data_IF_288244153199
#
_entry.id   IF_288244153199
#
_cell.length_a   1.000
_cell.length_b   1.000
_cell.length_c   1.000
_cell.angle_alpha   90.00
_cell.angle_beta   90.00
_cell.angle_gamma   90.00
#
_symmetry.space_group_name_H-M   'P 1'
#
loop_
_entity.id
_entity.type
_entity.pdbx_description
1 polymer ?
#
# COMPACT_ATOMS: atom_id res chain seq x y z
N UNK A 1 -9.99 7.16 5.17
CA UNK A 1 -11.13 7.17 6.35
C UNK A 1 -12.21 6.70 5.30
N UNK A 2 -12.43 7.65 4.03
CA UNK A 2 -14.26 7.49 3.57
C UNK A 2 -13.65 5.90 2.66
N UNK A 3 -13.03 5.32 1.85
CA UNK A 3 -13.23 3.68 1.64
C UNK A 3 -13.46 3.00 2.59
N UNK A 4 -13.28 2.97 3.77
CA UNK A 4 -13.58 2.19 5.46
C UNK A 4 -14.45 2.89 5.77
N UNK A 5 -14.72 3.65 5.55
CA UNK A 5 -16.52 4.04 6.26
C UNK A 5 -17.24 3.83 5.58
N UNK A 6 -17.49 3.93 4.18
CA UNK A 6 -18.00 3.66 2.89
C UNK A 6 -18.17 1.93 2.67
N UNK A 7 -17.34 1.12 3.44
CA UNK A 7 -17.14 -0.30 2.50
C UNK A 7 -18.28 -1.09 3.37
N UNK A 8 -18.22 -0.65 5.05
CA UNK A 8 -20.20 -1.76 5.24
C UNK A 8 -20.95 -1.75 4.49
N UNK A 9 -21.06 -0.57 3.70
CA UNK A 9 -22.79 -0.17 3.63
C UNK A 9 -22.46 -0.88 2.29
N UNK A 10 -21.61 -1.52 1.15
CA UNK A 10 -21.43 -2.13 0.13
C UNK A 10 -21.45 -3.62 0.38
N UNK A 11 -20.38 -4.09 1.19
CA UNK A 11 -20.44 -5.03 1.95
C UNK A 11 -20.40 -5.69 3.03
N UNK A 12 -21.67 -5.71 3.96
CA UNK A 12 -21.97 -5.55 5.09
C UNK A 12 -21.22 -6.77 5.73
N UNK A 13 -20.51 -6.49 7.72
CA UNK A 13 -20.00 -7.26 8.35
C UNK A 13 -20.52 -8.52 8.12
N UNK A 14 -20.34 -9.87 9.00
CA UNK A 14 -21.14 -10.41 9.34
C UNK A 14 -21.79 -10.51 10.49
N UNK A 15 -23.46 -10.96 10.28
CA UNK A 15 -23.95 -11.02 11.94
C UNK A 15 -23.11 -11.20 13.32
N UNK A 16 -23.65 -10.29 14.03
CA UNK A 16 -23.00 -10.09 15.21
C UNK A 16 -21.50 -9.84 15.36
N UNK A 17 -21.11 -9.58 14.33
CA UNK A 17 -19.44 -8.46 13.91
C UNK A 17 -19.77 -7.09 14.14
N UNK A 18 -19.23 -6.39 15.06
CA UNK A 18 -19.07 -4.89 15.65
C UNK A 18 -18.17 -4.55 15.80
N UNK A 19 -17.63 -3.02 15.17
CA UNK A 19 -16.86 -2.45 14.99
C UNK A 19 -16.55 -1.04 16.27
N UNK A 20 -17.39 -1.13 17.69
CA UNK A 20 -17.71 -0.14 17.80
C UNK A 20 -16.91 0.25 18.94
N UNK A 21 -15.75 -0.19 19.18
CA UNK A 21 -14.85 -0.66 19.96
C UNK A 21 -13.24 -1.14 19.33
N UNK A 22 -12.21 -0.50 19.97
CA UNK A 22 -10.86 -1.19 19.60
C UNK A 22 -10.59 -2.35 19.99
N UNK A 23 -11.56 -2.99 21.32
CA UNK A 23 -11.26 -4.33 21.41
C UNK A 23 -11.96 -5.22 20.85
N UNK A 24 -13.50 -4.88 20.40
CA UNK A 24 -14.31 -5.70 19.58
C UNK A 24 -14.14 -5.52 18.17
N UNK A 25 -12.60 -4.77 17.79
CA UNK A 25 -12.34 -4.90 16.65
C UNK A 25 -11.39 -5.38 16.28
N UNK A 26 -10.39 -5.73 17.19
CA UNK A 26 -9.20 -6.84 17.21
C UNK A 26 -10.03 -8.25 17.43
N UNK A 27 -10.87 -8.45 18.27
CA UNK A 27 -11.85 -9.76 18.15
C UNK A 27 -12.42 -10.20 16.90
N UNK A 28 -12.96 -9.36 16.31
CA UNK A 28 -13.92 -9.63 15.20
C UNK A 28 -12.96 -9.51 14.01
N UNK A 29 -12.05 -9.45 13.65
CA UNK A 29 -11.32 -9.17 12.74
C UNK A 29 -10.91 -10.67 11.78
N UNK A 30 -11.20 -11.48 12.78
CA UNK A 30 -11.01 -12.83 12.65
C UNK A 30 -12.09 -13.23 12.25
N UNK A 31 -13.13 -13.01 12.35
CA UNK A 31 -14.93 -13.42 12.07
C UNK A 31 -15.43 -12.96 10.59
N UNK A 32 -14.57 -11.54 10.25
CA UNK A 32 -14.30 -11.40 8.43
C UNK A 32 -14.35 -12.58 7.50
N UNK A 33 -15.34 -12.42 6.47
CA UNK A 33 -15.21 -13.53 5.06
C UNK A 33 -13.73 -12.74 4.50
N UNK A 34 -13.39 -13.36 3.93
CA UNK A 34 -12.15 -12.96 2.45
C UNK A 34 -12.76 -11.48 1.74
N UNK A 35 -14.45 -11.37 1.27
CA UNK A 35 -14.75 -10.09 0.65
C UNK A 35 -15.24 -9.07 1.67
N UNK A 36 -15.07 -9.24 2.61
CA UNK A 36 -14.63 -8.14 3.68
C UNK A 36 -13.37 -7.02 3.89
N UNK A 37 -12.38 -8.21 3.41
CA UNK A 37 -11.20 -7.23 3.08
C UNK A 37 -10.96 -6.35 1.68
N UNK A 38 -11.74 -6.80 1.19
CA UNK A 38 -11.71 -5.71 -0.18
C UNK A 38 -11.75 -4.17 0.36
N UNK A 39 -12.43 -3.55 1.06
CA UNK A 39 -12.27 -2.21 1.03
C UNK A 39 -11.11 -1.92 2.03
N UNK A 40 -10.72 -2.54 3.12
CA UNK A 40 -9.65 -1.75 3.64
C UNK A 40 -8.29 -1.90 2.70
N UNK A 41 -8.40 -3.36 1.92
CA UNK A 41 -6.96 -3.45 1.20
C UNK A 41 -7.11 -2.12 0.02
N UNK A 42 -8.40 -1.97 -0.84
CA UNK A 42 -8.38 -0.48 -1.82
C UNK A 42 -7.80 0.48 -1.15
N UNK A 43 -8.73 0.83 -0.30
CA UNK A 43 -7.86 2.13 0.89
C UNK A 43 -6.65 1.82 1.12
N UNK A 44 -5.97 1.06 1.43
CA UNK A 44 -4.32 0.97 1.96
C UNK A 44 -3.95 1.29 0.56
N UNK A 45 -3.93 0.73 -0.74
CA UNK A 45 -3.66 0.66 -1.81
C UNK A 45 -3.81 1.76 -2.59
N UNK A 46 -4.99 2.39 -2.86
CA UNK A 46 -5.31 3.65 -3.26
C UNK A 46 -4.62 4.88 -2.22
N UNK A 47 -4.91 4.68 -1.30
CA UNK A 47 -4.24 5.85 -0.40
C UNK A 47 -2.59 5.92 -0.63
N UNK A 48 -1.72 4.90 -0.79
CA UNK A 48 -0.46 4.64 -0.69
C UNK A 48 -0.14 4.98 -2.36
N UNK A 49 -0.50 4.95 -3.30
CA UNK A 49 -0.88 4.98 -4.70
C UNK A 49 -1.37 6.65 -5.24
N UNK A 50 -2.18 7.63 -4.33
CA UNK A 50 -2.24 8.77 -4.13
C UNK A 50 -0.89 9.39 -3.73
N UNK A 51 -0.72 8.77 -2.50
CA UNK A 51 -0.21 9.85 -1.92
C UNK A 51 1.66 9.87 -2.66
N UNK A 52 2.08 8.67 -2.96
CA UNK A 52 3.31 8.73 -3.95
C UNK A 52 3.30 9.18 -5.11
N UNK A 53 1.93 9.32 -5.79
CA UNK A 53 1.87 10.32 -7.10
C UNK A 53 1.68 11.84 -7.04
N UNK A 54 0.92 12.18 -5.85
CA UNK A 54 1.42 13.33 -5.71
C UNK A 54 2.77 13.94 -5.01
N UNK A 55 3.25 13.23 -4.13
CA UNK A 55 4.12 13.38 -4.03
C UNK A 55 5.77 13.56 -5.40
N UNK A 56 5.47 12.44 -6.04
CA UNK A 56 6.46 12.19 -7.07
C UNK A 56 6.10 13.55 -8.25
N UNK A 57 4.97 14.29 -8.42
CA UNK A 57 4.18 15.14 -8.81
C UNK A 57 4.65 16.44 -8.67
N UNK A 58 5.11 16.90 -7.18
CA UNK A 58 5.55 17.68 -7.16
C UNK A 58 6.89 18.17 -6.70
N UNK A 59 7.39 16.79 -6.44
CA UNK A 59 9.04 16.59 -6.36
C UNK A 59 9.90 17.20 -7.40
N UNK A 60 10.82 18.10 -7.57
CA UNK A 60 11.52 18.86 -8.42
C UNK A 60 12.37 17.96 -9.29
N UNK A 61 13.17 17.26 -8.02
CA UNK A 61 14.16 15.90 -8.68
C UNK A 61 13.99 14.57 -7.44
N UNK A 62 14.50 13.59 -7.66
CA UNK A 62 14.74 12.36 -7.00
C UNK A 62 12.82 12.15 -6.45
N UNK A 63 12.39 12.11 -7.15
CA UNK A 63 10.68 11.78 -7.77
C UNK A 63 10.22 10.18 -7.04
N UNK A 64 11.33 9.50 -7.55
CA UNK A 64 11.01 8.38 -6.97
C UNK A 64 11.46 7.52 -5.41
N UNK A 65 12.65 8.39 -5.11
CA UNK A 65 12.84 8.38 -4.03
C UNK A 65 11.65 8.84 -2.79
N UNK A 66 11.26 10.25 -3.05
CA UNK A 66 10.39 11.29 -2.02
C UNK A 66 8.91 10.11 -2.26
N UNK A 67 8.47 9.19 -3.44
CA UNK A 67 7.54 8.55 -3.54
C UNK A 67 7.74 7.32 -2.50
N UNK A 68 8.64 6.39 -2.71
CA UNK A 68 8.92 5.40 -2.07
C UNK A 68 9.09 5.93 -0.54
N UNK A 69 9.50 6.99 -0.09
CA UNK A 69 9.84 7.22 1.33
C UNK A 69 8.03 7.56 1.24
N UNK A 70 6.83 7.88 1.19
CA UNK A 70 5.57 7.96 1.31
C UNK A 70 5.12 6.60 1.59
N UNK A 71 5.55 5.55 0.81
CA UNK A 71 4.72 4.36 0.69
C UNK A 71 5.82 3.71 2.06
N UNK A 72 7.08 3.91 2.30
CA UNK A 72 7.59 3.43 3.71
C UNK A 72 6.96 3.68 4.61
N UNK A 73 6.70 5.13 4.76
CA UNK A 73 5.74 5.40 5.27
C UNK A 73 4.29 4.71 6.44
N UNK A 74 3.62 4.61 4.86
CA UNK A 74 2.12 3.80 4.72
C UNK A 74 2.58 2.39 5.04
N UNK A 75 3.69 1.85 4.51
CA UNK A 75 3.75 0.41 5.32
C UNK A 75 4.30 0.45 6.54
N UNK A 76 5.03 1.53 7.25
CA UNK A 76 4.85 1.54 8.49
C UNK A 76 3.32 1.15 9.27
N UNK A 77 2.68 2.40 8.53
CA UNK A 77 0.97 2.09 9.85
C UNK A 77 0.54 1.24 9.53
N UNK A 78 1.10 0.06 7.71
CA UNK A 78 0.26 -1.01 7.79
C UNK A 78 0.62 -2.45 8.99
N UNK A 79 2.13 -2.02 8.86
CA UNK A 79 3.18 -2.82 10.42
C UNK A 79 2.36 -2.76 11.41
N UNK A 80 1.96 -1.23 11.88
CA UNK A 80 1.59 -1.25 13.32
C UNK A 80 0.26 -1.60 13.42
N UNK A 81 -0.94 -1.55 12.37
CA UNK A 81 -2.08 -1.78 12.40
C UNK A 81 -2.25 -3.61 12.83
N UNK A 82 -1.36 -3.87 11.68
CA UNK A 82 -1.22 -5.69 12.16
C UNK A 82 -0.93 -6.28 13.51
N UNK A 83 0.59 -5.21 14.03
CA UNK A 83 0.98 -5.30 15.00
C UNK A 83 0.23 -5.22 16.75
N UNK A 84 -0.52 -4.08 16.31
CA UNK A 84 -1.69 -4.04 17.42
C UNK A 84 -3.35 -4.63 17.43
N UNK A 85 -3.69 -5.05 16.34
CA UNK A 85 -5.00 -5.61 16.35
C UNK A 85 -4.95 -6.80 15.48
N UNK A 86 -4.11 -7.47 15.06
CA UNK A 86 -4.00 -9.21 14.19
C UNK A 86 -4.75 -8.90 13.16
N UNK A 87 -5.44 -10.27 12.95
CA UNK A 87 -6.13 -10.42 12.72
C UNK A 87 -5.84 -11.72 11.24
N UNK A 88 -6.43 -11.93 9.99
CA UNK A 88 -5.87 -13.22 9.30
C UNK A 88 -4.65 -12.99 9.00
N UNK A 89 -3.47 -13.75 8.99
CA UNK A 89 -2.54 -13.84 8.73
C UNK A 89 -2.63 -13.46 6.78
N UNK A 90 -3.04 -14.27 6.20
CA UNK A 90 -3.23 -14.06 4.41
C UNK A 90 -2.98 -12.70 4.25
N UNK A 91 -4.53 -12.17 4.82
CA UNK A 91 -4.55 -10.46 4.75
C UNK A 91 -3.17 -9.64 4.95
N UNK A 92 -2.98 -9.90 6.24
CA UNK A 92 -1.71 -9.06 6.29
C UNK A 92 -0.42 -9.39 5.47
N UNK A 93 -0.44 -10.43 4.79
CA UNK A 93 1.00 -10.51 3.79
C UNK A 93 0.52 -9.94 2.31
N UNK A 94 -1.00 -10.38 2.08
CA UNK A 94 -1.56 -9.60 0.83
C UNK A 94 -1.52 -8.07 1.07
N UNK A 95 -1.90 -7.57 2.03
CA UNK A 95 -1.69 -6.23 2.05
C UNK A 95 -0.40 -5.44 2.31
N UNK A 96 0.69 -5.89 3.10
CA UNK A 96 1.61 -5.19 3.83
C UNK A 96 2.84 -5.58 2.46
N UNK A 97 2.98 -6.39 1.52
CA UNK A 97 3.17 -7.09 -0.03
C UNK A 97 2.72 -6.18 -0.86
N UNK A 98 1.53 -6.41 -0.85
CA UNK A 98 0.78 -5.64 -2.14
C UNK A 98 0.11 -3.94 -2.29
N UNK A 99 0.42 -3.74 -0.76
CA UNK A 99 -0.66 -2.21 -0.77
C UNK A 99 0.04 -1.08 -0.51
N UNK A 100 1.27 -1.43 -0.42
CA UNK A 100 2.13 -0.04 0.15
C UNK A 100 3.50 -0.02 -1.05
N UNK A 101 4.63 -0.84 -1.36
CA UNK A 101 5.41 -0.77 -1.97
C UNK A 101 5.25 -0.52 -3.76
N UNK A 102 4.59 -1.61 -3.68
CA UNK A 102 3.96 -1.62 -5.42
C UNK A 102 3.19 -0.87 -5.58
N UNK A 103 2.44 -0.13 -5.08
CA UNK A 103 1.80 0.88 -5.27
C UNK A 103 2.20 2.31 -5.31
N UNK A 104 2.87 2.08 -4.25
CA UNK A 104 4.24 3.65 -3.89
C UNK A 104 4.96 3.64 -5.50
N UNK A 105 5.61 2.32 -6.15
CA UNK A 105 6.78 2.47 -7.26
C UNK A 105 5.61 2.80 -8.53
N UNK A 106 4.20 2.38 -8.35
CA UNK A 106 3.15 2.82 -9.39
C UNK A 106 2.71 4.14 -9.82
N UNK A 107 2.92 4.50 -8.13
CA UNK A 107 2.17 6.19 -7.85
C UNK A 107 3.49 6.97 -8.53
N UNK A 108 4.75 6.20 -8.44
CA UNK A 108 5.93 7.25 -8.38
C UNK A 108 5.79 7.43 -10.03
N UNK A 109 6.08 6.26 -10.82
CA UNK A 109 5.68 5.99 -12.25
C UNK A 109 5.10 7.01 -12.82
N UNK A 110 3.37 7.14 -12.33
CA UNK A 110 2.47 7.61 -12.99
C UNK A 110 2.79 9.45 -13.05
N UNK A 111 3.77 9.16 -11.65
CA UNK A 111 3.69 10.92 -11.29
C UNK A 111 4.98 11.53 -12.31
N UNK A 112 5.36 10.77 -12.87
CA UNK A 112 6.17 11.24 -13.82
C UNK A 112 8.01 11.26 -12.85
N UNK A 113 8.43 10.02 -11.91
CA UNK A 113 9.48 9.35 -11.51
C UNK A 113 10.10 8.53 -13.13
N UNK A 114 11.46 8.84 -13.77
CA UNK A 114 12.42 8.19 -14.43
C UNK A 114 12.47 6.42 -13.75
N UNK A 115 12.36 5.33 -14.27
CA UNK A 115 12.51 3.80 -13.89
C UNK A 115 14.10 3.83 -14.13
N UNK A 116 15.27 3.66 -12.98
CA UNK A 116 16.73 4.00 -13.38
C UNK A 116 16.28 2.50 -13.68
N UNK A 117 16.35 2.21 -15.10
CA UNK A 117 17.26 1.15 -16.19
C UNK A 117 18.47 0.90 -15.58
N UNK A 118 18.48 -0.51 -15.18
CA UNK A 118 20.30 -0.54 -14.92
C UNK A 118 20.78 -0.60 -16.07
N UNK A 119 21.67 0.30 -16.68
CA UNK A 119 22.80 0.40 -17.73
C UNK A 119 23.42 -0.90 -17.36
N UNK A 120 22.87 -1.23 -18.17
CA UNK A 120 23.95 -2.63 -19.34
C UNK A 120 24.77 -1.67 -19.67
N UNK A 121 26.04 -2.19 -18.86
CA UNK A 121 27.64 -1.70 -19.32
C UNK A 121 27.76 -2.27 -20.38
N UNK A 122 27.56 -1.25 -21.63
CA UNK A 122 28.35 -1.92 -23.07
C UNK A 122 30.19 -1.41 -22.81
N UNK A 123 30.44 -2.75 -22.61
CA UNK A 123 32.19 -2.22 -22.88
C UNK A 123 31.88 -2.03 -23.91
N UNK A 124 32.61 -1.10 -24.34
CA UNK A 124 33.56 -0.52 -25.16
C UNK A 124 34.71 -1.84 -25.19
N UNK A 125 34.42 -2.17 -26.07
CA UNK A 125 36.30 -2.82 -26.93
C UNK A 125 36.70 -1.78 -27.58
N UNK A 126 37.99 -1.24 -27.28
CA UNK A 126 38.99 -0.89 -27.84
C UNK A 126 38.92 -1.19 -29.47
N UNK A 127 38.45 -1.25 -30.36
CA UNK A 127 38.72 -0.93 -31.69
C UNK A 127 40.70 -0.39 -32.27
N UNK A 128 41.35 -1.16 -31.78
CA UNK A 128 42.71 -0.54 -32.14
C UNK A 128 43.51 -1.75 -31.84
N UNK A 129 43.55 -2.53 -33.32
CA UNK A 129 44.38 -3.82 -33.99
C UNK A 129 44.30 -3.84 -35.41
#
# INVERSE_FOLDING_TARGET
MTIVSVGPMVIPAPEGVEFSTVDKFAENLKLLKPINFIAPWLAHAMGTLIGAFVAAKIAASHKMKFAMGISTFFLLGGVMMVSMFGGPIWFAVLDLLGAYLPMGYLGAILGGATVPIVSQGHGRFPQDQ
#
